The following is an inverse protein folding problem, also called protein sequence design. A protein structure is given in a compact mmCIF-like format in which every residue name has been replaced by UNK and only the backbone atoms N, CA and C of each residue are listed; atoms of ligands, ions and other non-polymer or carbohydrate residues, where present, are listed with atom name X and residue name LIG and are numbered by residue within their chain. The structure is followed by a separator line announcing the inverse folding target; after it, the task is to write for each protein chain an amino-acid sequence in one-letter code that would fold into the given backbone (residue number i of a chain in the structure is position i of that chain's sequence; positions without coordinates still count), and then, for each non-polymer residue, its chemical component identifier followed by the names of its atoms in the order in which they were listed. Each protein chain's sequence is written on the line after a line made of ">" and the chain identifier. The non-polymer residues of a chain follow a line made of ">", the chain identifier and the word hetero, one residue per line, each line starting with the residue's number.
data_IF_508309348140
#
_entry.id   IF_508309348140
#
_cell.length_a   1.000
_cell.length_b   1.000
_cell.length_c   1.000
_cell.angle_alpha   90.00
_cell.angle_beta   90.00
_cell.angle_gamma   90.00
#
_symmetry.space_group_name_H-M   'P 1'
#
loop_
_entity.id
_entity.type
_entity.pdbx_description
1 polymer ?
#
# COMPACT_ATOMS: atom_id res chain seq x y z
N UNK A 1 -4.40 10.41 26.55
CA UNK A 1 -3.23 9.86 25.95
C UNK A 1 -3.81 8.78 24.75
N UNK A 2 -3.56 9.03 23.64
CA UNK A 2 -3.64 8.06 22.25
C UNK A 2 -2.83 6.85 23.05
N UNK A 3 -3.77 5.69 23.78
CA UNK A 3 -2.99 4.86 23.96
C UNK A 3 -2.65 3.95 22.36
N UNK A 4 -0.81 4.08 22.13
CA UNK A 4 -0.40 3.61 21.25
C UNK A 4 -0.36 2.11 21.04
N UNK A 5 -1.27 1.40 21.02
CA UNK A 5 -1.34 0.12 20.65
C UNK A 5 -0.91 -0.19 19.71
N UNK A 6 0.03 -1.71 20.19
CA UNK A 6 0.78 -2.39 19.04
C UNK A 6 -0.23 -2.94 17.66
N UNK A 7 -0.59 -2.86 18.10
CA UNK A 7 -2.07 -3.41 16.68
C UNK A 7 -2.20 -2.03 15.89
N UNK A 8 -2.21 -1.10 16.67
CA UNK A 8 -2.50 0.15 15.39
C UNK A 8 -2.79 -0.03 13.93
N UNK A 9 -2.75 -0.08 12.99
CA UNK A 9 -2.21 -0.28 11.64
C UNK A 9 -1.86 0.55 10.88
N UNK A 10 -1.98 2.40 11.38
CA UNK A 10 -0.85 3.30 11.39
C UNK A 10 0.54 3.17 12.09
N UNK A 11 0.59 2.51 13.18
CA UNK A 11 1.52 1.86 13.25
C UNK A 11 2.56 0.68 13.13
N UNK A 12 1.62 0.09 12.24
CA UNK A 12 2.12 -1.10 11.63
C UNK A 12 2.76 -0.69 10.09
N UNK A 13 1.66 -0.20 9.40
CA UNK A 13 2.14 0.91 8.54
C UNK A 13 3.75 1.15 8.50
N UNK A 14 3.37 2.23 9.31
CA UNK A 14 4.86 2.92 9.65
C UNK A 14 5.98 2.43 10.01
N UNK A 15 6.14 1.04 10.88
CA UNK A 15 6.97 0.17 10.63
C UNK A 15 7.37 -0.88 9.71
N UNK A 16 6.05 -1.22 8.37
CA UNK A 16 6.23 -1.78 7.22
C UNK A 16 7.29 -0.72 6.57
N UNK A 17 6.86 0.51 6.36
CA UNK A 17 7.59 1.24 5.60
C UNK A 17 9.14 1.68 6.17
N UNK A 18 9.66 0.99 7.46
CA UNK A 18 10.81 1.75 7.53
C UNK A 18 11.33 0.06 7.22
N UNK A 19 11.50 -0.63 7.36
CA UNK A 19 11.37 -2.28 6.80
C UNK A 19 12.10 -2.73 5.34
N UNK A 20 11.20 -1.77 4.61
CA UNK A 20 11.28 -1.52 3.01
C UNK A 20 11.84 -0.78 2.61
N UNK A 21 12.52 0.43 3.50
CA UNK A 21 13.65 1.25 3.53
C UNK A 21 15.03 0.77 3.98
N UNK A 22 15.04 0.12 4.65
CA UNK A 22 16.27 -0.94 5.23
C UNK A 22 16.24 -2.21 4.00
N UNK A 23 15.48 -2.11 2.85
CA UNK A 23 15.40 -3.60 1.95
C UNK A 23 14.78 -4.97 2.42
N UNK A 24 14.11 -5.00 3.42
CA UNK A 24 13.38 -6.19 3.67
C UNK A 24 12.49 -6.13 3.16
N UNK A 25 11.79 -6.40 2.27
CA UNK A 25 10.46 -6.16 1.25
C UNK A 25 9.98 -7.56 1.78
N UNK A 26 10.30 -8.42 2.65
CA UNK A 26 9.22 -9.45 2.66
C UNK A 26 9.19 -9.18 4.20
N UNK A 27 9.86 -8.86 4.93
CA UNK A 27 9.28 -7.88 6.32
C UNK A 27 8.12 -7.19 6.48
N UNK A 28 8.62 -6.12 5.15
CA UNK A 28 7.40 -4.98 4.76
C UNK A 28 6.29 -5.27 4.37
N UNK A 29 6.44 -6.32 3.40
CA UNK A 29 5.18 -7.09 3.11
C UNK A 29 4.82 -7.66 3.96
N UNK A 30 4.95 -8.19 4.93
CA UNK A 30 4.33 -9.19 6.01
C UNK A 30 3.23 -7.79 6.75
N UNK A 31 4.04 -7.04 7.04
CA UNK A 31 3.50 -5.79 8.05
C UNK A 31 2.67 -4.91 7.49
N UNK A 32 2.88 -4.64 6.12
CA UNK A 32 1.60 -4.00 5.37
C UNK A 32 0.34 -4.49 4.78
N UNK A 33 0.75 -5.72 4.68
CA UNK A 33 -0.66 -6.56 4.16
C UNK A 33 -1.51 -6.23 5.49
N UNK A 34 -0.83 -6.56 6.41
CA UNK A 34 -1.45 -6.88 8.13
C UNK A 34 -2.36 -5.40 8.67
N UNK A 35 -1.37 -4.21 7.97
CA UNK A 35 -2.16 -2.95 7.88
C UNK A 35 -3.04 -2.80 7.53
N UNK A 36 -3.25 -3.15 6.04
CA UNK A 36 -3.85 -3.19 5.15
C UNK A 36 -5.16 -3.67 5.65
N UNK A 37 -5.01 -4.84 5.88
CA UNK A 37 -6.15 -6.00 5.81
C UNK A 37 -6.93 -5.30 6.95
N UNK A 38 -6.21 -5.10 8.32
CA UNK A 38 -6.93 -3.73 9.65
C UNK A 38 -7.56 -2.52 9.37
N UNK A 39 -7.10 -1.96 8.50
CA UNK A 39 -7.67 -0.49 7.84
C UNK A 39 -7.27 -0.31 6.54
N UNK A 40 -7.98 -0.68 5.76
CA UNK A 40 -7.72 -0.12 3.93
C UNK A 40 -7.52 1.05 3.50
N UNK A 41 -6.62 1.34 3.78
CA UNK A 41 -6.36 3.26 3.73
C UNK A 41 -5.58 3.31 2.56
N UNK A 42 -5.90 4.26 1.79
CA UNK A 42 -5.37 4.81 1.09
C UNK A 42 -3.45 5.47 0.82
N UNK A 43 -3.37 5.52 1.88
CA UNK A 43 -1.44 5.48 2.19
C UNK A 43 -1.03 3.96 2.42
N UNK A 44 -1.88 2.75 3.57
CA UNK A 44 -1.31 1.89 3.50
C UNK A 44 -1.56 1.61 2.20
N UNK A 45 -2.01 1.44 0.96
CA UNK A 45 -2.46 1.32 -0.29
C UNK A 45 -1.19 1.64 -1.41
N UNK A 46 -0.92 2.49 -0.93
CA UNK A 46 0.30 3.13 -1.74
C UNK A 46 1.53 2.67 -1.42
N UNK A 47 1.91 2.31 0.02
CA UNK A 47 3.34 2.03 0.46
C UNK A 47 3.00 0.13 -0.16
N UNK A 48 1.90 -0.76 0.49
CA UNK A 48 1.93 -1.73 0.13
C UNK A 48 1.87 -2.18 -1.17
N UNK A 49 1.45 -1.43 -2.07
CA UNK A 49 1.72 -1.71 -3.83
C UNK A 49 2.81 -1.14 -4.58
N UNK A 50 3.94 -0.37 -3.54
CA UNK A 50 5.26 -0.14 -3.86
C UNK A 50 6.05 -1.59 -3.43
N UNK A 51 6.03 -2.06 -2.32
CA UNK A 51 6.77 -3.10 -1.72
C UNK A 51 6.14 -4.56 -3.07
N UNK A 52 4.98 -4.58 -3.18
CA UNK A 52 4.44 -5.75 -4.17
C UNK A 52 5.32 -5.60 -5.33
N UNK A 53 5.31 -4.09 -5.98
CA UNK A 53 6.25 -3.93 -7.34
C UNK A 53 8.15 -4.27 -6.95
N UNK A 54 8.28 -4.04 -6.29
CA UNK A 54 9.59 -4.18 -5.91
C UNK A 54 10.27 -5.55 -5.90
N UNK A 55 8.82 -6.33 -5.25
CA UNK A 55 8.81 -7.92 -5.75
C UNK A 55 8.39 -8.64 -6.67
N UNK A 56 8.13 -7.53 -7.52
CA UNK A 56 8.26 -7.62 -9.13
C UNK A 56 6.28 -8.79 -9.21
N UNK A 57 5.59 -8.43 -7.94
CA UNK A 57 4.27 -9.11 -8.12
C UNK A 57 3.45 -8.06 -8.21
N UNK A 58 3.70 -7.94 -10.00
CA UNK A 58 3.10 -6.47 -10.51
C UNK A 58 1.65 -6.30 -10.46
N UNK A 59 1.15 -7.16 -10.63
CA UNK A 59 -0.50 -7.64 -10.64
C UNK A 59 -1.42 -7.57 -8.90
N UNK A 60 -0.48 -7.84 -8.48
CA UNK A 60 -0.90 -7.55 -7.03
C UNK A 60 -0.78 -6.10 -6.23
N UNK A 61 0.25 -5.48 -7.08
CA UNK A 61 0.27 -4.20 -6.61
C UNK A 61 -0.47 -3.22 -7.20
N UNK A 62 -0.84 -3.43 -8.63
CA UNK A 62 -1.95 -2.81 -9.20
C UNK A 62 -3.53 -3.23 -8.67
N UNK A 63 -4.00 -4.32 -8.40
CA UNK A 63 -4.47 -4.33 -7.47
C UNK A 63 -5.25 -3.51 -6.22
N UNK A 64 -3.80 -3.30 -5.09
CA UNK A 64 -4.22 -3.12 -4.01
C UNK A 64 -3.74 -1.50 -4.66
N UNK A 65 -3.26 -1.17 -5.37
CA UNK A 65 -3.91 0.67 -5.56
C UNK A 65 -4.90 0.77 -6.54
N UNK A 66 -5.22 -0.20 -7.13
CA UNK A 66 -6.45 0.04 -7.58
C UNK A 66 -8.08 0.20 -6.37
N UNK A 67 -8.05 -0.51 -5.23
CA UNK A 67 -8.69 -0.82 -4.60
C UNK A 67 -8.85 0.58 -3.42
N UNK A 68 -7.16 1.02 -3.31
CA UNK A 68 -7.03 2.45 -2.82
C UNK A 68 -7.64 3.46 -3.33
N UNK A 69 -7.76 3.38 -4.57
CA UNK A 69 -7.90 4.71 -5.88
C UNK A 69 -10.14 4.44 -5.74
N UNK A 70 -10.60 3.40 -5.51
CA UNK A 70 -11.56 2.88 -5.26
C UNK A 70 -12.52 3.12 -4.01
N UNK A 71 -11.61 3.30 -2.89
CA UNK A 71 -12.11 3.74 -1.78
C UNK A 71 -11.73 5.37 -1.64
N UNK A 72 -10.49 5.81 -2.17
CA UNK A 72 -10.28 7.34 -2.08
C UNK A 72 -10.18 7.43 -3.68
N UNK A 73 -10.94 7.89 -4.38
CA UNK A 73 -10.57 8.35 -5.62
C UNK A 73 -9.40 9.36 -5.77
N UNK A 74 -9.44 10.74 -4.73
CA UNK A 74 -8.82 11.64 -4.62
C UNK A 74 -7.19 11.31 -4.68
N UNK A 75 -7.22 10.35 -3.75
CA UNK A 75 -5.74 9.82 -2.97
C UNK A 75 -4.44 10.78 -4.30
N UNK A 76 -3.54 11.43 -3.40
CA UNK A 76 -2.41 12.07 -4.40
C UNK A 76 -1.47 11.31 -3.95
N UNK A 77 -1.60 10.23 -2.79
CA UNK A 77 -0.44 9.48 -2.52
C UNK A 77 -0.42 8.64 -2.85
N UNK A 78 -1.44 7.62 -3.77
CA UNK A 78 -1.20 6.98 -4.75
C UNK A 78 -0.90 7.20 -5.69
N UNK A 79 -1.79 8.43 -6.37
CA UNK A 79 -1.04 8.73 -7.92
C UNK A 79 0.45 9.50 -8.07
N UNK A 80 1.11 10.06 -7.04
CA UNK A 80 2.03 10.37 -7.03
C UNK A 80 3.58 8.95 -7.02
N UNK A 81 3.21 8.05 -6.20
CA UNK A 81 3.62 6.57 -6.46
C UNK A 81 3.55 5.80 -7.63
N UNK A 82 2.44 6.00 -8.18
CA UNK A 82 2.46 5.37 -9.58
C UNK A 82 2.88 6.34 -10.66
N UNK A 83 2.77 7.95 -10.65
CA UNK A 83 3.92 8.58 -11.65
C UNK A 83 5.37 8.69 -11.24
N UNK A 84 5.32 8.26 -10.12
CA UNK A 84 6.97 8.30 -9.53
C UNK A 84 7.75 6.41 -10.15
N UNK A 85 7.11 5.61 -10.46
CA UNK A 85 6.85 4.36 -10.82
C UNK A 85 6.76 4.44 -11.86
N UNK A 86 6.44 5.42 -12.83
CA UNK A 86 6.37 5.16 -14.55
C UNK A 86 4.94 4.16 -14.26
N UNK A 87 4.08 4.16 -13.52
CA UNK A 87 2.70 2.82 -13.65
C UNK A 87 1.49 3.33 -14.08
N UNK A 88 1.16 2.88 -15.09
CA UNK A 88 -0.47 3.42 -15.39
C UNK A 88 -1.64 2.58 -15.16
N UNK A 89 -2.44 2.51 -14.07
CA UNK A 89 -3.61 1.97 -14.29
C UNK A 89 -4.61 2.31 -14.69
N UNK A 90 -5.66 1.30 -15.34
CA UNK A 90 -7.07 1.07 -15.45
C UNK A 90 -7.92 1.08 -14.82
N UNK A 91 -8.52 2.71 -14.43
CA UNK A 91 -9.58 2.49 -13.39
C UNK A 91 -10.79 2.01 -14.01
N UNK A 92 -10.97 1.74 -15.16
CA UNK A 92 -12.24 1.53 -16.09
C UNK A 92 -12.84 0.00 -16.12
N UNK A 93 -11.67 -0.99 -15.87
CA UNK A 93 -11.79 -2.06 -16.18
C UNK A 93 -12.52 -2.63 -14.68
N UNK A 94 -13.77 -2.33 -14.15
CA UNK A 94 -14.26 -3.57 -13.49
C UNK A 94 -14.42 -4.74 -13.91
N UNK A 95 -14.26 -5.73 -12.80
CA UNK A 95 -14.13 -7.40 -13.12
C UNK A 95 -15.97 -7.29 -13.27
N UNK A 96 -16.38 -8.17 -14.60
CA UNK A 96 -17.64 -8.39 -14.22
C UNK A 96 -18.13 -8.75 -13.37
#
# INVERSE_FOLDING_TARGET
>A
AIELSPNNPAIIDSLGWVYYRLGDLYQALDLLQKAFNNFPDHEVAAHLGEVLWKLERNSEAKTIWQQGLEQTPDSSIIRDTLQRLNIEIDLKSKPE
#
